data_IF_913788448430
#
_entry.id   IF_913788448430
#
_cell.length_a   1.000
_cell.length_b   1.000
_cell.length_c   1.000
_cell.angle_alpha   90.00
_cell.angle_beta   90.00
_cell.angle_gamma   90.00
#
_symmetry.space_group_name_H-M   'P 1'
#
loop_
_entity.id
_entity.type
_entity.pdbx_description
1 polymer ?
#
# COMPACT_ATOMS: atom_id res chain seq x y z
N UNK A 1 -7.50 21.70 -1.38
CA UNK A 1 -7.16 21.60 0.18
C UNK A 1 -7.65 20.56 1.24
N UNK A 2 -8.88 20.19 0.62
CA UNK A 2 -8.91 18.57 1.18
C UNK A 2 -7.59 17.66 1.19
N UNK A 3 -7.05 17.17 -0.22
CA UNK A 3 -5.58 16.47 -0.47
C UNK A 3 -4.92 17.03 0.63
N UNK A 4 -4.27 18.34 0.72
CA UNK A 4 -3.39 18.88 1.70
C UNK A 4 -3.79 18.17 3.37
N UNK A 5 -5.04 18.05 3.24
CA UNK A 5 -5.50 17.68 4.87
C UNK A 5 -5.37 16.17 4.95
N UNK A 6 -5.54 15.82 3.73
CA UNK A 6 -4.86 14.09 3.69
C UNK A 6 -3.91 14.05 3.88
N UNK A 7 -2.72 14.67 3.06
CA UNK A 7 -2.00 15.01 3.26
C UNK A 7 -1.17 14.83 4.70
N UNK A 8 -1.85 15.54 5.30
CA UNK A 8 -1.37 16.24 6.59
C UNK A 8 -1.65 14.60 7.58
N UNK A 9 -2.70 14.53 7.60
CA UNK A 9 -3.22 13.20 8.17
C UNK A 9 -2.61 11.77 8.04
N UNK A 10 -1.85 11.50 7.19
CA UNK A 10 -1.02 10.68 7.06
C UNK A 10 0.31 11.05 7.43
N UNK A 11 0.93 12.10 7.22
CA UNK A 11 1.92 12.53 8.16
C UNK A 11 1.43 11.87 9.43
N UNK A 12 0.99 12.36 10.13
CA UNK A 12 0.63 12.52 11.52
C UNK A 12 0.03 10.62 11.86
N UNK A 13 -0.14 9.89 10.77
CA UNK A 13 -0.60 8.78 11.17
C UNK A 13 0.68 8.36 11.25
N UNK A 14 1.43 8.02 10.16
CA UNK A 14 3.18 7.51 10.07
C UNK A 14 3.93 7.79 11.28
N UNK A 15 4.32 9.13 11.30
CA UNK A 15 5.25 9.75 12.50
C UNK A 15 4.53 9.70 14.25
N UNK A 16 3.15 9.36 14.62
CA UNK A 16 2.60 8.85 16.04
C UNK A 16 1.98 7.39 15.93
N UNK A 17 2.12 6.53 14.93
CA UNK A 17 1.26 5.60 14.94
C UNK A 17 2.21 4.84 14.66
N UNK A 18 3.34 3.82 15.54
CA UNK A 18 4.48 3.23 14.64
C UNK A 18 4.32 1.76 15.59
N UNK A 19 5.20 0.87 14.86
CA UNK A 19 4.88 -0.17 15.87
C UNK A 19 6.26 -1.01 15.76
N UNK A 20 6.82 -1.95 16.68
CA UNK A 20 8.37 -2.79 16.33
C UNK A 20 8.16 -3.88 15.53
N UNK A 21 7.61 -4.61 14.98
CA UNK A 21 7.46 -5.42 13.91
C UNK A 21 6.61 -4.81 12.43
N UNK A 22 6.90 -5.53 11.98
CA UNK A 22 6.46 -5.73 10.59
C UNK A 22 5.50 -6.28 10.19
N UNK A 23 4.42 -5.60 9.37
CA UNK A 23 3.78 -7.38 9.03
C UNK A 23 1.71 -6.98 9.57
N UNK A 24 0.83 -7.64 9.11
CA UNK A 24 0.02 -7.72 9.53
C UNK A 24 -0.99 -7.06 11.17
N UNK A 25 -1.43 -6.12 11.12
CA UNK A 25 -2.09 -5.39 12.81
C UNK A 25 -2.88 -6.58 13.42
N UNK A 26 -2.43 -6.92 14.56
CA UNK A 26 -3.47 -8.33 15.41
C UNK A 26 -4.41 -7.50 15.98
N UNK A 27 -5.55 -7.79 15.56
CA UNK A 27 -6.68 -7.47 16.09
C UNK A 27 -7.34 -8.19 16.91
N UNK A 28 -7.12 -7.59 18.57
CA UNK A 28 -7.77 -8.21 19.36
C UNK A 28 -6.83 -9.25 20.17
N UNK A 29 -5.36 -8.65 19.85
CA UNK A 29 -4.32 -8.91 21.04
C UNK A 29 -4.59 -7.76 22.52
N UNK A 30 -4.95 -9.00 23.42
CA UNK A 30 -5.63 -8.07 25.35
C UNK A 30 -4.58 -7.00 25.28
N UNK A 31 -5.84 -5.98 25.30
CA UNK A 31 -4.78 -4.55 26.02
C UNK A 31 -5.66 -4.78 27.34
N UNK A 32 -4.41 -5.61 27.71
CA UNK A 32 -3.74 -5.53 29.73
C UNK A 32 -2.61 -5.15 29.54
N UNK A 33 -2.61 -3.59 29.34
CA UNK A 33 -1.27 -2.85 29.67
C UNK A 33 -1.35 -1.55 29.35
N UNK A 34 -1.37 -0.57 30.16
CA UNK A 34 -0.93 0.88 30.37
C UNK A 34 -1.19 1.86 29.26
N UNK A 35 -2.21 1.81 28.48
CA UNK A 35 -2.43 2.54 27.60
C UNK A 35 -1.60 2.96 26.37
N UNK A 36 0.09 1.64 26.10
CA UNK A 36 0.78 1.92 25.16
C UNK A 36 0.55 0.82 24.25
N UNK A 37 -0.61 0.97 23.33
CA UNK A 37 -0.17 0.56 22.18
C UNK A 37 -0.22 -0.87 22.23
N UNK A 38 -0.46 -2.11 21.43
CA UNK A 38 -0.60 -3.53 21.52
C UNK A 38 0.92 -3.45 21.39
N UNK A 39 1.58 -3.66 22.79
CA UNK A 39 2.91 -3.67 23.09
C UNK A 39 3.34 -5.54 23.36
N UNK A 40 2.26 -5.85 22.86
CA UNK A 40 2.94 -7.79 22.68
C UNK A 40 2.91 -8.19 21.50
N UNK A 41 3.91 -8.64 21.21
CA UNK A 41 3.73 -9.50 19.55
C UNK A 41 2.93 -10.36 19.53
N UNK A 42 2.66 -11.07 18.45
CA UNK A 42 2.55 -12.55 18.27
C UNK A 42 2.52 -13.98 18.86
N UNK A 43 1.48 -14.35 19.56
CA UNK A 43 2.01 -15.62 20.79
C UNK A 43 3.00 -15.96 19.57
N UNK A 44 4.07 -16.86 20.11
CA UNK A 44 4.90 -18.12 19.74
C UNK A 44 4.43 -18.80 18.65
N UNK A 45 3.22 -18.79 18.33
CA UNK A 45 2.98 -19.40 16.85
C UNK A 45 3.27 -18.52 15.90
N UNK A 46 3.12 -17.26 15.26
CA UNK A 46 3.15 -16.40 14.86
C UNK A 46 4.65 -15.87 14.31
N UNK A 47 5.61 -15.59 13.44
CA UNK A 47 7.34 -14.91 13.70
C UNK A 47 6.56 -13.80 13.23
N UNK A 48 7.37 -12.77 14.23
CA UNK A 48 7.48 -11.47 14.35
C UNK A 48 8.54 -10.92 13.41
N UNK A 49 8.54 -10.55 12.48
CA UNK A 49 9.20 -9.95 11.55
C UNK A 49 9.87 -8.34 11.61
N UNK A 50 11.36 -8.47 11.96
CA UNK A 50 12.03 -6.93 12.01
C UNK A 50 12.28 -6.44 10.99
N UNK A 51 12.46 -7.34 9.93
CA UNK A 51 13.12 -6.84 8.21
C UNK A 51 11.96 -6.83 7.64
N UNK A 52 11.57 -5.16 6.88
CA UNK A 52 10.85 -4.91 6.18
C UNK A 52 10.87 -5.70 4.96
N UNK A 53 12.07 -5.98 4.29
CA UNK A 53 12.53 -6.62 3.21
C UNK A 53 11.92 -8.21 3.39
N UNK A 54 12.10 -9.14 4.67
CA UNK A 54 11.89 -10.67 4.76
C UNK A 54 10.07 -10.37 4.55
N UNK A 55 9.72 -9.30 5.32
CA UNK A 55 7.81 -9.00 5.44
C UNK A 55 7.36 -9.02 3.79
N UNK A 56 8.02 -8.19 3.13
CA UNK A 56 7.30 -7.73 2.34
C UNK A 56 7.23 -8.36 0.86
N UNK A 57 8.65 -9.68 1.15
CA UNK A 57 8.70 -10.92 0.09
C UNK A 57 7.59 -11.61 0.46
N UNK A 58 7.70 -11.77 1.94
CA UNK A 58 7.16 -13.04 2.37
C UNK A 58 5.57 -12.79 2.23
N UNK A 59 4.83 -11.83 2.58
CA UNK A 59 3.82 -11.06 1.91
C UNK A 59 3.52 -10.93 0.34
N UNK A 60 4.08 -10.39 -0.60
CA UNK A 60 4.20 -10.80 -1.86
C UNK A 60 4.15 -12.09 -2.26
N UNK A 61 5.20 -12.86 -2.11
CA UNK A 61 5.02 -14.32 -2.69
C UNK A 61 3.68 -14.60 -2.29
N UNK A 62 3.28 -14.79 -0.99
CA UNK A 62 2.11 -15.49 -0.43
C UNK A 62 0.82 -14.83 -1.26
N UNK A 63 0.47 -13.42 -1.67
CA UNK A 63 -0.37 -13.40 -2.85
C UNK A 63 -0.40 -13.66 -4.15
N UNK A 64 1.09 -13.87 -4.37
CA UNK A 64 1.33 -13.91 -5.81
C UNK A 64 0.77 -15.67 -6.00
N UNK A 65 1.21 -16.75 -5.11
CA UNK A 65 0.70 -17.41 -5.22
C UNK A 65 -0.51 -18.06 -4.74
N UNK A 66 -1.24 -17.09 -4.54
CA UNK A 66 -2.45 -17.24 -3.96
C UNK A 66 -3.16 -16.74 -5.44
N UNK A 67 -2.90 -15.68 -5.84
CA UNK A 67 -3.40 -15.38 -7.35
C UNK A 67 -3.52 -16.72 -8.11
N UNK A 68 -1.68 -17.21 -8.80
CA UNK A 68 -1.77 -18.20 -9.23
C UNK A 68 -2.50 -19.72 -9.03
N UNK A 69 -2.51 -19.60 -7.82
CA UNK A 69 -3.68 -20.97 -7.35
C UNK A 69 -5.26 -20.79 -8.46
N UNK A 70 -5.68 -19.27 -7.57
CA UNK A 70 -7.25 -18.95 -7.84
C UNK A 70 -7.43 -18.99 -9.73
N UNK A 71 -6.66 -18.27 -10.07
CA UNK A 71 -6.46 -18.31 -11.65
C UNK A 71 -6.21 -19.69 -12.21
N UNK A 72 -5.34 -20.68 -11.80
CA UNK A 72 -5.54 -22.24 -12.40
C UNK A 72 -6.50 -22.70 -12.09
N UNK A 73 -7.61 -22.38 -11.04
CA UNK A 73 -8.86 -22.90 -10.84
C UNK A 73 -10.17 -22.38 -11.49
N UNK A 74 -10.16 -21.56 -12.12
CA UNK A 74 -11.17 -20.44 -12.71
C UNK A 74 -10.80 -20.45 -13.87
N UNK A 75 -11.15 -21.07 -15.04
CA UNK A 75 -10.32 -21.19 -16.61
C UNK A 75 -11.34 -19.50 -17.04
N UNK A 76 -11.92 -19.34 -16.68
CA UNK A 76 -12.71 -17.71 -16.88
C UNK A 76 -12.04 -16.76 -16.56
N UNK A 77 -10.77 -16.79 -15.75
CA UNK A 77 -10.02 -15.11 -15.75
C UNK A 77 -9.33 -15.16 -16.80
N UNK A 78 -9.78 -14.20 -17.97
CA UNK A 78 -9.07 -13.02 -19.03
C UNK A 78 -7.67 -12.05 -18.16
N UNK A 79 -7.32 -12.76 -17.08
CA UNK A 79 -6.50 -12.23 -16.67
C UNK A 79 -4.87 -13.06 -17.06
N UNK A 80 -3.84 -12.49 -17.37
CA UNK A 80 -2.21 -13.23 -17.87
C UNK A 80 -1.75 -12.62 -17.32
N UNK A 81 -0.94 -13.24 -16.33
CA UNK A 81 0.26 -12.93 -14.97
C UNK A 81 1.23 -13.29 -15.26
N UNK A 82 2.38 -12.71 -15.71
CA UNK A 82 3.68 -13.08 -16.05
C UNK A 82 4.79 -13.66 -14.75
N UNK A 83 4.30 -14.83 -14.32
CA UNK A 83 4.79 -15.08 -12.70
C UNK A 83 6.15 -15.34 -12.61
N UNK A 84 6.97 -15.88 -13.59
CA UNK A 84 8.32 -15.95 -13.72
C UNK A 84 9.00 -14.77 -14.06
N UNK A 85 8.34 -13.95 -14.91
CA UNK A 85 9.00 -12.33 -15.07
C UNK A 85 9.03 -11.52 -14.28
N UNK A 86 8.26 -11.92 -12.57
CA UNK A 86 7.97 -11.24 -11.21
C UNK A 86 8.66 -12.12 -10.27
N UNK A 87 8.88 -13.10 -10.03
CA UNK A 87 9.95 -13.77 -9.41
C UNK A 87 11.60 -13.59 -9.84
N UNK A 88 12.02 -13.62 -11.05
CA UNK A 88 12.93 -13.46 -11.77
C UNK A 88 13.59 -11.53 -11.18
N UNK A 89 12.36 -10.82 -11.37
CA UNK A 89 12.75 -9.26 -10.66
C UNK A 89 12.69 -9.33 -9.23
N UNK A 90 11.77 -10.17 -8.35
CA UNK A 90 11.60 -9.64 -7.13
C UNK A 90 13.20 -10.33 -6.79
N UNK A 91 13.67 -11.57 -7.17
CA UNK A 91 15.21 -12.23 -7.20
C UNK A 91 15.98 -11.28 -6.67
N UNK A 92 15.93 -10.25 -8.05
CA UNK A 92 17.04 -8.88 -8.10
C UNK A 92 16.56 -8.09 -7.08
N UNK A 93 15.47 -7.95 -7.02
CA UNK A 93 15.10 -7.02 -5.67
C UNK A 93 16.02 -6.89 -4.58
N UNK A 94 15.33 -8.36 -3.97
CA UNK A 94 16.30 -8.79 -2.83
C UNK A 94 17.47 -9.12 -2.66
N UNK A 95 18.29 -9.52 -4.06
CA UNK A 95 19.81 -8.99 -4.16
C UNK A 95 20.29 -8.04 -3.72
N UNK A 96 19.76 -6.78 -4.03
CA UNK A 96 20.26 -5.71 -3.67
C UNK A 96 20.16 -4.98 -2.71
N UNK A 97 19.14 -5.44 -1.96
CA UNK A 97 18.58 -5.21 -0.55
C UNK A 97 17.19 -3.73 -0.93
N UNK A 98 16.40 -4.05 -1.92
CA UNK A 98 15.66 -3.01 -2.24
C UNK A 98 14.90 -2.42 -1.25
N UNK A 99 14.58 -2.94 -0.33
CA UNK A 99 13.62 -3.13 0.75
C UNK A 99 14.13 -2.83 2.02
N UNK A 100 15.34 -2.84 2.10
CA UNK A 100 16.16 -2.76 3.29
C UNK A 100 16.27 -1.19 4.14
N UNK A 101 15.62 -0.35 3.55
CA UNK A 101 16.17 1.29 3.91
C UNK A 101 15.01 1.62 4.56
N UNK A 102 14.22 0.75 5.33
CA UNK A 102 12.99 0.94 6.06
C UNK A 102 13.21 0.08 7.31
N UNK A 103 13.21 1.27 8.50
CA UNK A 103 13.83 1.21 9.42
C UNK A 103 12.95 0.91 11.01
N UNK A 104 11.28 1.37 10.61
CA UNK A 104 10.30 2.21 11.37
C UNK A 104 9.17 1.48 10.53
N UNK A 105 8.34 0.32 11.23
CA UNK A 105 6.74 0.19 10.97
C UNK A 105 6.13 1.39 11.07
N UNK A 106 5.64 2.02 10.00
CA UNK A 106 4.31 2.76 10.24
C UNK A 106 3.13 1.97 9.45
N UNK A 107 1.74 2.56 10.40
CA UNK A 107 0.44 1.77 9.84
C UNK A 107 0.18 2.30 8.57
N UNK A 108 -0.14 1.50 7.59
CA UNK A 108 -0.17 2.05 6.17
C UNK A 108 -1.80 0.91 6.05
N UNK A 109 -2.21 2.26 5.09
CA UNK A 109 -3.75 1.95 4.45
C UNK A 109 -3.73 1.25 2.89
N UNK A 110 -2.94 0.07 2.54
CA UNK A 110 -2.89 -0.02 1.29
C UNK A 110 -4.00 -0.19 0.22
N UNK A 111 -5.56 0.03 0.49
CA UNK A 111 -6.61 -0.15 -0.36
C UNK A 111 -7.47 1.06 -0.18
N UNK A 112 -6.26 2.28 0.60
CA UNK A 112 -7.22 3.39 0.84
C UNK A 112 -7.97 3.98 -0.44
N UNK A 113 -8.87 4.80 0.04
CA UNK A 113 -9.29 5.07 -1.59
C UNK A 113 -10.68 6.38 -1.08
N UNK A 114 -10.84 6.92 -2.08
CA UNK A 114 -11.87 9.02 -1.74
C UNK A 114 -13.26 7.69 -1.42
N UNK A 115 -13.81 6.61 -1.21
CA UNK A 115 -14.71 6.17 -0.76
C UNK A 115 -14.13 5.86 0.79
N UNK A 116 -13.36 5.62 1.47
CA UNK A 116 -13.45 5.56 2.54
C UNK A 116 -13.50 7.51 3.68
N UNK A 117 -13.58 8.16 2.69
CA UNK A 117 -13.28 9.73 3.00
C UNK A 117 -14.26 9.87 3.21
N UNK A 118 -15.25 10.58 4.12
CA UNK A 118 -16.00 11.39 4.69
C UNK A 118 -15.34 12.89 5.13
N UNK A 119 -16.35 13.90 4.38
CA UNK A 119 -16.30 15.19 4.27
C UNK A 119 -17.25 16.01 5.25
N UNK A 120 -16.86 17.07 5.73
CA UNK A 120 -17.67 18.06 6.15
C UNK A 120 -18.41 19.36 5.38
N UNK A 121 -19.54 18.95 4.40
CA UNK A 121 -19.37 20.41 3.51
C UNK A 121 -20.79 21.13 4.20
N UNK A 122 -20.26 22.01 4.70
CA UNK A 122 -20.61 23.03 5.34
C UNK A 122 -22.02 24.02 4.07
N UNK A 123 -23.22 24.24 4.56
CA UNK A 123 -24.39 24.46 3.81
C UNK A 123 -23.74 26.01 3.10
N UNK A 124 -23.09 26.73 3.82
CA UNK A 124 -22.75 28.18 3.11
C UNK A 124 -21.04 28.30 3.67
N UNK A 125 -20.50 28.27 2.32
CA UNK A 125 -18.70 28.23 1.62
C UNK A 125 -18.46 29.33 2.06
N UNK A 126 -19.31 30.59 3.02
CA UNK A 126 -18.37 31.62 3.87
C UNK A 126 -18.36 31.26 5.42
N UNK A 127 -19.19 30.52 5.79
CA UNK A 127 -18.76 30.38 7.38
C UNK A 127 -17.60 29.12 8.09
N UNK A 128 -17.85 28.37 6.35
CA UNK A 128 -16.89 27.01 7.02
C UNK A 128 -15.73 26.62 5.69
N UNK A 129 -15.11 26.13 5.83
CA UNK A 129 -14.17 25.59 4.91
C UNK A 129 -14.38 23.88 5.10
N UNK A 130 -14.38 23.26 3.45
CA UNK A 130 -14.96 21.84 3.53
C UNK A 130 -13.48 21.65 4.32
N UNK A 131 -13.89 20.00 5.49
CA UNK A 131 -12.60 19.43 5.70
C UNK A 131 -13.27 17.71 6.42
N UNK A 132 -12.26 17.37 6.56
CA UNK A 132 -11.77 16.29 6.30
C UNK A 132 -12.77 15.90 8.38
N UNK A 133 -13.87 14.64 8.27
CA UNK A 133 -14.43 14.53 9.71
C UNK A 133 -14.71 13.15 10.12
N UNK A 134 -14.07 11.83 9.09
CA UNK A 134 -13.63 10.77 9.45
C UNK A 134 -12.89 10.14 8.28
N UNK A 135 -12.25 8.90 8.50
CA UNK A 135 -11.35 8.06 7.35
C UNK A 135 -12.07 6.75 7.98
N UNK A 136 -12.39 6.09 7.29
CA UNK A 136 -13.41 4.83 7.79
C UNK A 136 -12.55 3.80 6.89
N UNK A 137 -10.83 3.21 7.60
CA UNK A 137 -10.32 2.12 6.65
C UNK A 137 -10.82 0.93 6.97
N UNK A 138 -10.69 0.26 5.58
CA UNK A 138 -11.00 -1.04 5.50
C UNK A 138 -10.04 -1.56 5.91
N UNK A 139 -10.20 -2.70 7.17
CA UNK A 139 -9.08 -3.15 7.83
C UNK A 139 -8.42 -4.50 6.91
N UNK A 140 -8.80 -5.24 6.27
CA UNK A 140 -8.13 -6.25 5.43
C UNK A 140 -6.83 -6.15 4.82
N UNK A 141 -6.68 -5.05 4.59
CA UNK A 141 -5.01 -4.64 4.12
C UNK A 141 -4.48 -3.80 4.46
N UNK A 142 -5.07 -3.63 5.85
CA UNK A 142 -4.09 -2.48 6.68
C UNK A 142 -2.37 -3.26 7.23
N UNK A 143 -1.54 -2.93 6.77
CA UNK A 143 -0.38 -3.75 7.38
C UNK A 143 0.77 -2.33 8.20
N UNK A 144 1.65 -2.75 8.98
CA UNK A 144 2.88 -2.44 9.42
C UNK A 144 4.12 -2.04 8.42
N UNK A 145 4.09 -1.49 7.81
CA UNK A 145 5.08 -1.32 6.89
C UNK A 145 5.60 0.12 5.99
N UNK A 146 6.21 0.04 5.13
CA UNK A 146 6.72 1.39 4.43
C UNK A 146 5.53 2.21 4.36
N UNK A 147 5.83 3.86 4.76
CA UNK A 147 4.54 4.38 4.00
C UNK A 147 4.49 4.77 2.48
N UNK A 148 5.14 4.18 1.81
CA UNK A 148 5.56 4.33 0.50
C UNK A 148 4.52 3.69 -0.49
N UNK A 149 3.74 2.68 0.67
CA UNK A 149 2.69 1.78 0.09
C UNK A 149 1.57 2.37 -0.27
N UNK A 150 1.49 3.26 0.69
CA UNK A 150 -0.39 4.21 0.52
C UNK A 150 -0.77 4.03 -0.87
N UNK A 151 -1.84 4.07 -1.13
CA UNK A 151 -2.47 3.85 -2.33
C UNK A 151 -2.62 5.43 -2.97
N UNK A 152 -2.97 6.13 -1.84
CA UNK A 152 -2.83 7.91 -2.20
C UNK A 152 -1.43 8.51 -3.04
N UNK A 153 -0.28 7.96 -3.09
CA UNK A 153 0.76 8.27 -3.35
C UNK A 153 1.19 6.87 -4.63
N UNK A 154 0.11 6.30 -5.40
CA UNK A 154 -0.18 5.77 -6.32
C UNK A 154 0.54 6.57 -7.95
N UNK A 155 0.38 7.56 -7.69
CA UNK A 155 0.63 8.45 -8.69
C UNK A 155 1.50 9.34 -8.78
N UNK A 156 2.82 9.10 -7.81
CA UNK A 156 4.04 8.81 -7.92
C UNK A 156 4.83 7.92 -8.84
N UNK A 157 4.55 6.67 -9.16
CA UNK A 157 5.29 5.76 -9.51
C UNK A 157 4.69 5.45 -11.04
N UNK A 158 3.77 6.20 -11.80
CA UNK A 158 3.00 6.14 -13.19
C UNK A 158 2.45 7.12 -13.53
N UNK A 159 2.41 7.64 -15.17
CA UNK A 159 1.98 9.00 -15.46
C UNK A 159 0.64 8.77 -15.87
N UNK A 160 -0.24 8.10 -15.28
CA UNK A 160 -1.69 7.99 -15.34
C UNK A 160 -2.69 8.23 -14.42
N UNK A 161 -2.61 9.15 -14.17
CA UNK A 161 -3.33 9.96 -12.90
C UNK A 161 -3.52 11.42 -12.73
N UNK A 162 -4.80 12.29 -12.06
CA UNK A 162 -4.27 13.07 -11.84
C UNK A 162 -3.26 13.99 -11.30
N UNK A 163 -2.19 14.66 -12.26
CA UNK A 163 -0.78 15.08 -11.27
C UNK A 163 -0.97 15.76 -9.73
N UNK A 164 -2.31 16.60 -10.36
CA UNK A 164 -2.59 17.80 -9.24
C UNK A 164 -2.81 17.30 -7.65
N UNK A 165 -3.67 16.35 -7.87
CA UNK A 165 -4.04 15.86 -6.46
C UNK A 165 -2.80 14.98 -5.86
N UNK A 166 -2.37 14.42 -6.21
CA UNK A 166 -1.23 13.53 -5.63
C UNK A 166 0.00 14.51 -5.47
N UNK A 167 0.27 15.80 -5.67
CA UNK A 167 1.16 16.79 -5.66
C UNK A 167 0.39 17.57 -3.91
N UNK A 168 -0.35 17.51 -4.25
CA UNK A 168 -1.13 18.22 -3.15
C UNK A 168 -1.14 17.75 -1.40
N UNK A 169 -1.67 16.12 -2.04
CA UNK A 169 -1.13 15.02 -0.66
C UNK A 169 0.37 15.15 -0.16
N UNK A 170 1.20 14.85 -1.23
CA UNK A 170 2.84 15.05 -0.86
C UNK A 170 2.93 16.03 -0.16
N UNK A 171 2.54 17.72 -0.66
CA UNK A 171 2.88 18.33 -0.39
C UNK A 171 2.32 18.87 1.63
N UNK A 172 1.03 17.97 0.94
CA UNK A 172 0.51 18.27 2.96
C UNK A 172 1.44 17.37 3.84
N UNK A 173 1.78 15.89 3.42
CA UNK A 173 2.40 15.33 4.15
C UNK A 173 4.34 15.47 4.39
N UNK A 174 4.76 16.48 3.76
CA UNK A 174 5.77 16.93 3.98
C UNK A 174 5.83 18.10 4.89
N UNK A 175 5.03 19.09 4.65
CA UNK A 175 4.42 19.74 5.26
C UNK A 175 4.01 19.86 6.68
N UNK A 176 3.74 18.66 7.13
CA UNK A 176 3.45 18.11 8.27
C UNK A 176 4.34 17.00 9.16
N UNK A 177 5.65 16.90 8.47
CA UNK A 177 6.55 16.67 9.05
C UNK A 177 6.78 14.73 8.49
N UNK A 178 6.15 14.33 7.93
CA UNK A 178 6.39 13.26 6.93
C UNK A 178 7.53 13.56 5.92
N UNK A 179 8.41 11.97 6.55
CA UNK A 179 9.74 12.00 5.20
C UNK A 179 9.62 11.94 3.81
N UNK A 180 10.55 13.05 3.05
CA UNK A 180 10.21 12.57 1.54
C UNK A 180 10.35 11.02 0.94
N UNK A 181 9.18 11.14 0.11
CA UNK A 181 8.31 9.55 -0.11
C UNK A 181 9.50 8.86 -1.01
N UNK A 182 10.00 9.96 -2.44
CA UNK A 182 11.06 9.45 -2.98
C UNK A 182 12.18 10.57 -3.45
N UNK A 183 13.38 10.38 -2.93
CA UNK A 183 14.73 11.00 -2.93
C UNK A 183 15.86 10.52 -4.14
N UNK A 184 15.99 9.23 -4.58
CA UNK A 184 16.59 8.39 -4.85
C UNK A 184 15.94 7.28 -5.86
N UNK A 185 16.57 7.10 -7.08
CA UNK A 185 15.64 6.33 -7.89
C UNK A 185 15.24 4.79 -7.57
N UNK A 186 16.29 4.59 -6.04
CA UNK A 186 15.58 2.97 -5.48
C UNK A 186 14.54 2.97 -5.19
N UNK A 187 13.97 4.16 -4.25
CA UNK A 187 12.33 4.04 -3.89
C UNK A 187 11.47 4.36 -4.98
N UNK A 188 11.52 4.47 -6.49
CA UNK A 188 11.00 4.84 -7.73
C UNK A 188 11.04 3.18 -8.29
N UNK A 189 12.03 2.78 -8.37
CA UNK A 189 11.15 0.83 -8.19
C UNK A 189 10.62 0.33 -7.51
N UNK A 190 10.68 0.76 -5.86
CA UNK A 190 10.08 0.42 -4.92
C UNK A 190 8.55 0.62 -4.99
N UNK A 191 8.21 2.31 -5.16
CA UNK A 191 6.84 2.00 -5.69
C UNK A 191 6.46 1.34 -6.99
N UNK A 192 7.16 0.68 -7.62
CA UNK A 192 6.54 0.40 -9.05
C UNK A 192 6.27 -1.42 -7.79
N UNK A 193 7.20 -2.14 -7.37
CA UNK A 193 6.73 -2.99 -6.49
C UNK A 193 5.47 -2.52 -5.86
N UNK A 194 5.36 -1.86 -5.04
CA UNK A 194 4.17 -1.47 -4.27
C UNK A 194 3.29 -1.22 -5.04
N UNK A 195 3.37 -0.94 -6.48
CA UNK A 195 2.18 -0.93 -7.53
C UNK A 195 1.58 -2.06 -7.73
N UNK A 196 2.70 -3.21 -8.23
CA UNK A 196 2.04 -4.22 -8.33
C UNK A 196 1.86 -5.29 -7.26
N UNK A 197 1.92 -4.54 -6.17
CA UNK A 197 1.40 -5.63 -4.91
C UNK A 197 0.07 -4.86 -4.76
N UNK A 198 -0.24 -3.80 -4.80
CA UNK A 198 -1.95 -3.39 -4.84
C UNK A 198 -2.77 -3.68 -5.88
N UNK A 199 -2.00 -3.88 -7.30
CA UNK A 199 -2.62 -4.57 -7.94
C UNK A 199 -3.32 -6.01 -8.26
N UNK A 200 -2.32 -6.50 -7.36
CA UNK A 200 -2.47 -8.30 -7.21
C UNK A 200 -3.06 -8.23 -5.97
N UNK A 201 -3.16 -7.38 -5.06
CA UNK A 201 -3.86 -7.94 -3.69
C UNK A 201 -5.74 -7.31 -4.57
N UNK A 202 -5.75 -6.55 -4.93
CA UNK A 202 -7.15 -6.10 -5.37
C UNK A 202 -7.92 -7.31 -6.35
N UNK A 203 -6.72 -7.63 -7.25
CA UNK A 203 -7.10 -9.27 -8.30
C UNK A 203 -7.55 -9.99 -7.53
N UNK A 204 -6.75 -10.60 -5.90
CA UNK A 204 -7.16 -11.65 -5.66
C UNK A 204 -8.08 -11.45 -4.67
N UNK A 205 -8.64 -9.96 -4.22
CA UNK A 205 -9.65 -9.62 -3.71
C UNK A 205 -11.01 -10.34 -4.46
N UNK A 206 -10.67 -9.69 -5.83
CA UNK A 206 -12.02 -10.14 -6.74
C UNK A 206 -11.96 -11.56 -7.37
N UNK A 207 -10.58 -12.17 -7.34
CA UNK A 207 -11.05 -13.66 -7.36
C UNK A 207 -11.75 -14.54 -6.42
N UNK A 208 -11.41 -13.94 -5.20
CA UNK A 208 -12.21 -14.15 -3.48
C UNK A 208 -13.42 -14.39 -3.79
N UNK A 209 -14.26 -13.28 -4.59
CA UNK A 209 -15.26 -12.75 -4.37
C UNK A 209 -16.55 -13.11 -5.68
N UNK A 210 -17.65 -13.57 -5.08
CA UNK A 210 -18.73 -13.96 -6.23
C UNK A 210 -19.41 -12.63 -7.53
N UNK A 211 -18.44 -11.22 -7.05
CA UNK A 211 -18.69 -10.37 -7.73
C UNK A 211 -18.13 -10.41 -9.29
N UNK A 212 -18.87 -9.94 -10.15
CA UNK A 212 -17.86 -9.46 -11.30
C UNK A 212 -17.09 -8.35 -11.33
N UNK A 213 -16.32 -8.15 -11.74
CA UNK A 213 -14.99 -7.27 -11.16
C UNK A 213 -15.83 -6.24 -12.22
N UNK A 214 -15.79 -4.97 -12.27
CA UNK A 214 -16.30 -4.11 -12.83
C UNK A 214 -15.35 -3.57 -14.10
N UNK A 215 -14.92 -3.65 -15.46
CA UNK A 215 -14.57 -3.50 -16.84
C UNK A 215 -13.40 -2.45 -16.32
N UNK A 216 -13.78 -1.14 -15.77
CA UNK A 216 -12.71 -0.71 -15.58
C UNK A 216 -11.86 -1.00 -14.56
N UNK A 217 -12.00 -1.31 -13.58
CA UNK A 217 -11.36 -1.92 -12.87
C UNK A 217 -10.09 -3.09 -13.13
N UNK A 218 -11.13 -3.97 -13.66
CA UNK A 218 -10.32 -5.11 -14.36
C UNK A 218 -9.22 -4.67 -15.45
N UNK A 219 -9.25 -4.12 -16.28
CA UNK A 219 -8.64 -3.30 -17.18
C UNK A 219 -7.31 -2.13 -16.21
N UNK A 220 -7.80 -1.73 -15.71
CA UNK A 220 -6.28 -0.92 -14.74
C UNK A 220 -5.51 -1.93 -13.90
N UNK A 221 -6.63 -3.30 -13.69
CA UNK A 221 -5.52 -3.68 -12.50
C UNK A 221 -4.51 -4.59 -14.19
N UNK A 222 -5.32 -5.02 -15.01
CA UNK A 222 -3.87 -5.46 -16.28
C UNK A 222 -3.08 -4.51 -16.56
N UNK A 223 -3.76 -2.94 -16.98
CA UNK A 223 -2.52 -2.38 -16.93
C UNK A 223 -1.07 -2.15 -16.03
N UNK A 224 -1.57 -2.03 -15.03
CA UNK A 224 -0.63 -2.00 -13.80
C UNK A 224 0.08 -2.92 -13.71
N UNK A 225 -0.57 -4.24 -13.79
CA UNK A 225 0.70 -5.87 -13.95
C UNK A 225 1.60 -5.54 -14.57
N UNK A 226 1.06 -5.38 -15.73
CA UNK A 226 1.73 -5.23 -17.00
C UNK A 226 2.77 -4.45 -17.25
N UNK A 227 2.47 -3.20 -16.67
CA UNK A 227 3.28 -1.94 -16.69
C UNK A 227 4.52 -2.12 -15.86
N UNK A 228 3.92 -2.62 -14.39
CA UNK A 228 4.36 -2.61 -13.41
C UNK A 228 5.69 -3.84 -14.02
N UNK A 229 5.11 -4.80 -14.20
CA UNK A 229 6.14 -6.02 -14.67
C UNK A 229 7.29 -5.70 -15.58
N UNK A 230 6.87 -5.18 -16.85
CA UNK A 230 7.99 -4.48 -17.78
C UNK A 230 8.83 -3.71 -17.25
N UNK A 231 8.42 -2.84 -16.04
CA UNK A 231 9.32 -1.72 -15.54
C UNK A 231 10.34 -2.70 -14.62
N UNK A 232 10.27 -3.21 -13.92
CA UNK A 232 10.80 -4.18 -13.24
C UNK A 232 12.37 -4.65 -14.06
N UNK A 233 11.75 -5.55 -15.26
CA UNK A 233 12.68 -5.71 -15.92
C UNK A 233 13.76 -5.33 -16.06
N UNK A 234 13.81 -3.75 -15.91
CA UNK A 234 14.82 -3.05 -16.69
C UNK A 234 15.40 -1.65 -15.44
N UNK A 235 14.38 -1.74 -14.17
CA UNK A 235 14.68 -0.95 -13.20
C UNK A 235 16.16 -0.73 -12.37
N UNK A 236 16.49 0.14 -12.06
CA UNK A 236 17.72 0.41 -11.36
C UNK A 236 17.45 -0.48 -10.11
N UNK A 237 18.54 -0.75 -9.58
CA UNK A 237 18.45 -1.74 -8.06
C UNK A 237 18.81 -0.45 -7.22
N UNK A 238 19.92 0.81 -7.45
CA UNK A 238 20.05 1.75 -6.44
C UNK A 238 19.43 2.80 -7.08
#
# INVERSE_FOLDING_TARGET
MIDLQLGKYLAELHSNVQNDWFGMPILGADTEGDGKGPSKPPSDSEPICYSWQETFTLLFEELLESVKSKLESEPNGDFTIPFESIHTSMSRAIAFFLFDDVEVPSLVWLTGSDTDIYLSCPSHPSTKTPGIVALLPSMPHMLWGDPLLESFFISLGHGGGKPESCKAIVEGYVASGGSPLISFPRQKTKRTWYTLFLALSLLNDYLSSDEAIPEGKKRWIQEMVHTCTEELKTAPPY
#
